data_IF_540748186724
#
_entry.id   IF_540748186724
#
_cell.length_a   1.000
_cell.length_b   1.000
_cell.length_c   1.000
_cell.angle_alpha   90.00
_cell.angle_beta   90.00
_cell.angle_gamma   90.00
#
_symmetry.space_group_name_H-M   'P 1'
#
loop_
_entity.id
_entity.type
_entity.pdbx_description
1 polymer ?
#
# COMPACT_ATOMS: atom_id res chain seq x y z
N UNK A 1 -20.84 28.82 -0.95
CA UNK A 1 -21.46 28.42 -2.60
C UNK A 1 -21.02 27.42 -3.70
N UNK A 2 -21.82 26.90 -4.41
CA UNK A 2 -21.57 25.90 -5.59
C UNK A 2 -22.28 26.35 -6.33
N UNK A 3 -21.78 26.58 -7.82
CA UNK A 3 -22.61 26.53 -9.01
C UNK A 3 -21.96 25.22 -10.24
N UNK A 4 -22.80 24.56 -10.32
CA UNK A 4 -22.97 23.69 -11.52
C UNK A 4 -23.19 24.09 -12.89
N UNK A 5 -21.71 23.90 -13.76
CA UNK A 5 -22.60 24.86 -15.11
C UNK A 5 -22.74 23.78 -16.20
N UNK A 6 -22.10 22.89 -16.20
CA UNK A 6 -21.92 21.64 -17.77
C UNK A 6 -21.00 22.33 -18.48
N UNK A 7 -21.72 21.73 -19.75
CA UNK A 7 -20.84 22.62 -21.23
C UNK A 7 -21.79 24.34 -21.27
N UNK A 8 -22.58 25.16 -20.64
CA UNK A 8 -23.07 26.19 -20.75
C UNK A 8 -23.82 25.66 -21.58
N UNK A 9 -24.66 25.23 -22.09
CA UNK A 9 -25.73 24.55 -23.19
C UNK A 9 -27.06 24.52 -21.95
N UNK A 10 -26.86 24.69 -20.34
CA UNK A 10 -28.14 24.82 -19.52
C UNK A 10 -27.85 25.30 -18.73
N UNK A 11 -28.84 25.81 -18.15
CA UNK A 11 -28.75 26.47 -16.53
C UNK A 11 -28.17 26.35 -15.29
N UNK A 12 -27.22 27.57 -14.74
CA UNK A 12 -26.48 26.81 -13.70
C UNK A 12 -27.18 26.29 -12.19
N UNK A 13 -26.90 25.09 -11.95
CA UNK A 13 -27.59 24.79 -11.05
C UNK A 13 -26.52 25.04 -9.47
N UNK A 14 -27.73 26.42 -8.60
CA UNK A 14 -26.83 26.71 -7.55
C UNK A 14 -27.59 26.15 -5.98
N UNK A 15 -25.80 25.85 -5.43
CA UNK A 15 -26.21 24.82 -3.86
C UNK A 15 -25.69 26.02 -3.06
N UNK A 16 -26.65 26.50 -2.46
CA UNK A 16 -26.26 26.87 -1.12
C UNK A 16 -26.74 27.01 0.14
N UNK A 17 -26.45 27.76 1.71
CA UNK A 17 -27.11 27.43 2.46
C UNK A 17 -26.80 25.75 2.91
N UNK A 18 -27.77 25.14 3.79
CA UNK A 18 -27.31 24.18 4.48
C UNK A 18 -27.22 22.48 3.57
N UNK A 19 -27.58 22.83 2.17
CA UNK A 19 -27.04 21.91 1.30
C UNK A 19 -25.82 22.21 1.21
N UNK A 20 -25.04 22.50 1.98
CA UNK A 20 -23.31 22.40 2.09
C UNK A 20 -23.03 21.61 2.63
N UNK A 21 -23.85 21.00 3.40
CA UNK A 21 -23.66 20.41 4.58
C UNK A 21 -24.35 18.89 4.39
N UNK A 22 -24.72 18.19 3.61
CA UNK A 22 -25.91 17.15 3.21
C UNK A 22 -25.06 16.32 1.88
N UNK A 23 -23.94 15.41 2.15
CA UNK A 23 -23.10 14.61 1.18
C UNK A 23 -24.19 14.30 0.40
N UNK A 24 -25.49 13.32 1.18
CA UNK A 24 -26.09 12.40 0.10
C UNK A 24 -26.72 13.41 -0.86
N UNK A 25 -27.44 14.40 -0.70
CA UNK A 25 -27.97 15.72 -1.33
C UNK A 25 -27.03 16.18 -2.69
N UNK A 26 -25.70 16.66 -2.26
CA UNK A 26 -25.41 16.96 -2.91
C UNK A 26 -24.36 15.81 -4.35
N UNK A 27 -24.41 14.38 -3.96
CA UNK A 27 -24.19 13.57 -4.62
C UNK A 27 -25.36 13.30 -5.75
N UNK A 28 -26.67 13.50 -5.11
CA UNK A 28 -28.01 13.30 -5.69
C UNK A 28 -28.35 14.60 -6.56
N UNK A 29 -27.59 15.66 -6.46
CA UNK A 29 -27.27 17.18 -7.45
C UNK A 29 -26.87 16.80 -8.37
N UNK A 30 -25.27 16.06 -8.19
CA UNK A 30 -24.67 15.90 -9.32
C UNK A 30 -24.61 14.86 -10.11
N UNK A 31 -25.52 13.33 -9.55
CA UNK A 31 -25.72 12.16 -10.22
C UNK A 31 -27.11 12.91 -10.95
N UNK A 32 -28.07 13.68 -10.81
CA UNK A 32 -28.84 14.53 -11.48
C UNK A 32 -28.30 15.77 -12.31
N UNK A 33 -27.29 16.40 -12.06
CA UNK A 33 -27.03 17.81 -13.25
C UNK A 33 -26.93 16.59 -14.97
N UNK A 34 -27.80 17.34 -15.35
CA UNK A 34 -27.11 17.11 -17.13
C UNK A 34 -25.64 16.60 -17.43
N UNK A 35 -25.43 15.58 -17.83
CA UNK A 35 -24.30 15.53 -18.57
C UNK A 35 -23.95 16.46 -20.23
N UNK A 36 -22.96 16.92 -19.82
CA UNK A 36 -21.98 17.63 -21.53
C UNK A 36 -22.42 16.88 -22.43
N UNK A 37 -22.25 17.79 -23.69
CA UNK A 37 -22.06 16.97 -24.88
C UNK A 37 -21.10 16.81 -25.35
N UNK A 38 -20.23 16.40 -26.67
CA UNK A 38 -19.18 16.42 -27.32
C UNK A 38 -18.75 18.05 -26.96
N UNK A 39 -17.36 18.20 -26.85
CA UNK A 39 -16.35 19.63 -27.08
C UNK A 39 -16.45 20.67 -28.19
N UNK A 40 -17.07 19.28 -28.95
CA UNK A 40 -16.66 20.16 -30.58
C UNK A 40 -18.20 20.75 -30.83
N UNK A 41 -19.08 20.28 -30.05
CA UNK A 41 -20.40 21.50 -30.21
C UNK A 41 -21.16 21.96 -29.43
N UNK A 42 -19.73 22.15 -28.38
CA UNK A 42 -20.22 23.11 -26.96
C UNK A 42 -19.46 23.92 -26.59
N UNK A 43 -17.67 23.94 -27.34
CA UNK A 43 -16.60 24.47 -27.26
C UNK A 43 -16.85 26.04 -27.06
N UNK A 44 -17.44 26.83 -27.88
CA UNK A 44 -18.06 28.46 -27.77
C UNK A 44 -18.77 28.63 -26.53
N UNK A 45 -19.41 27.64 -26.37
CA UNK A 45 -20.78 28.26 -25.12
C UNK A 45 -19.77 27.89 -23.60
N UNK A 46 -18.75 26.50 -23.81
CA UNK A 46 -17.83 26.09 -22.46
C UNK A 46 -17.07 27.31 -22.61
N UNK A 47 -16.70 28.17 -23.69
CA UNK A 47 -15.54 29.77 -23.64
C UNK A 47 -16.30 30.42 -22.93
N UNK A 48 -17.29 31.15 -23.20
CA UNK A 48 -18.30 32.02 -22.57
C UNK A 48 -18.53 31.77 -21.67
N UNK A 49 -18.82 30.57 -20.55
CA UNK A 49 -19.26 30.53 -19.84
C UNK A 49 -18.02 30.43 -18.73
N UNK A 50 -16.50 30.16 -19.61
CA UNK A 50 -15.55 29.91 -18.77
C UNK A 50 -15.26 31.35 -18.39
N UNK A 51 -15.02 32.57 -19.32
CA UNK A 51 -14.87 34.24 -19.46
C UNK A 51 -15.76 34.53 -18.64
N UNK A 52 -16.84 34.15 -18.28
CA UNK A 52 -18.11 34.42 -16.88
C UNK A 52 -17.70 34.53 -15.71
N UNK A 53 -17.19 33.96 -15.72
CA UNK A 53 -16.55 33.29 -13.91
C UNK A 53 -16.09 34.54 -13.34
N UNK A 54 -16.29 34.19 -12.23
CA UNK A 54 -16.20 35.54 -10.97
C UNK A 54 -16.01 34.86 -9.73
N UNK A 55 -14.99 35.17 -9.04
CA UNK A 55 -14.73 35.31 -7.66
C UNK A 55 -15.82 35.74 -6.91
N UNK A 56 -16.05 34.76 -5.96
CA UNK A 56 -17.08 34.97 -4.56
C UNK A 56 -17.16 34.77 -3.51
N UNK A 57 -16.04 34.53 -3.43
CA UNK A 57 -15.30 34.34 -1.38
C UNK A 57 -15.15 33.48 -0.87
N UNK A 58 -15.42 32.65 -1.54
CA UNK A 58 -15.55 30.94 -0.87
C UNK A 58 -15.86 29.95 -1.38
N UNK A 59 -14.47 29.30 -0.61
CA UNK A 59 -14.34 27.60 -1.52
C UNK A 59 -14.81 26.66 -0.37
N UNK A 60 -16.14 26.43 -1.46
CA UNK A 60 -16.66 25.71 -1.23
C UNK A 60 -16.40 23.94 -1.80
N UNK A 61 -14.89 23.49 -1.74
CA UNK A 61 -14.49 22.78 -2.18
C UNK A 61 -14.69 21.09 -2.69
N UNK A 62 -15.27 21.06 -0.83
CA UNK A 62 -15.64 19.50 -0.47
C UNK A 62 -16.68 18.97 -0.94
N UNK A 63 -17.85 20.46 -1.07
CA UNK A 63 -18.99 19.98 -1.63
C UNK A 63 -19.70 20.00 -3.41
N UNK A 64 -18.17 20.76 -3.68
CA UNK A 64 -18.04 20.73 -5.03
C UNK A 64 -17.52 18.96 -5.53
N UNK A 65 -16.55 18.81 -4.72
CA UNK A 65 -15.62 17.75 -5.14
C UNK A 65 -16.93 16.66 -5.40
N UNK A 66 -18.05 16.59 -4.41
CA UNK A 66 -18.89 15.43 -4.31
C UNK A 66 -19.68 15.30 -5.33
N UNK A 67 -20.44 16.58 -5.95
CA UNK A 67 -20.76 16.75 -6.88
C UNK A 67 -20.24 15.88 -7.91
N UNK A 68 -19.09 16.75 -8.04
CA UNK A 68 -18.02 16.60 -9.33
C UNK A 68 -17.98 15.05 -9.59
N UNK A 69 -17.84 14.14 -8.47
CA UNK A 69 -17.55 12.61 -8.26
C UNK A 69 -19.15 11.94 -9.02
N UNK A 70 -20.00 12.26 -8.17
CA UNK A 70 -21.61 11.84 -8.85
C UNK A 70 -21.51 12.26 -10.53
N UNK A 71 -21.49 13.29 -10.48
CA UNK A 71 -21.55 13.53 -12.44
C UNK A 71 -20.51 12.86 -13.26
N UNK A 72 -19.07 12.77 -12.85
CA UNK A 72 -18.56 12.05 -13.47
C UNK A 72 -18.48 10.41 -13.58
N UNK A 73 -19.33 10.07 -12.30
CA UNK A 73 -19.56 8.86 -12.10
C UNK A 73 -20.70 7.95 -12.91
N UNK A 74 -21.46 8.60 -13.85
CA UNK A 74 -22.66 8.83 -15.47
C UNK A 74 -21.66 8.88 -16.24
N UNK A 75 -19.93 9.02 -16.77
CA UNK A 75 -18.96 9.01 -17.64
C UNK A 75 -19.18 7.55 -18.05
N UNK A 76 -17.63 7.38 -19.23
CA UNK A 76 -17.11 6.02 -19.06
C UNK A 76 -16.41 5.89 -17.93
N UNK A 77 -16.10 4.19 -18.36
CA UNK A 77 -14.73 4.38 -17.39
C UNK A 77 -13.62 5.07 -17.44
N UNK A 78 -12.64 5.31 -16.14
CA UNK A 78 -11.61 6.13 -16.36
C UNK A 78 -12.14 7.51 -17.04
N UNK A 79 -13.06 7.85 -16.24
CA UNK A 79 -13.97 9.53 -16.31
C UNK A 79 -13.09 10.50 -15.20
N UNK A 80 -12.43 11.28 -15.47
CA UNK A 80 -11.74 12.21 -14.62
C UNK A 80 -12.20 13.43 -13.82
N UNK A 81 -11.87 13.28 -12.55
CA UNK A 81 -12.02 14.94 -12.10
C UNK A 81 -10.78 15.67 -11.93
N UNK A 82 -10.41 16.90 -11.69
CA UNK A 82 -9.42 17.83 -11.76
C UNK A 82 -9.92 18.49 -10.48
N UNK A 83 -9.41 19.06 -9.27
CA UNK A 83 -9.53 19.96 -8.50
C UNK A 83 -8.32 20.86 -8.77
N UNK A 84 -9.19 22.40 -8.84
CA UNK A 84 -8.15 23.45 -8.95
C UNK A 84 -8.47 24.21 -7.86
N UNK A 85 -7.70 24.75 -6.89
CA UNK A 85 -7.83 25.39 -5.41
C UNK A 85 -6.64 26.45 -5.56
N UNK A 86 -6.57 27.20 -5.28
CA UNK A 86 -5.30 28.41 -4.50
C UNK A 86 -5.90 28.78 -3.07
N UNK A 87 -6.55 28.50 -2.17
CA UNK A 87 -6.63 28.11 -0.70
C UNK A 87 -7.55 26.79 -0.33
N UNK A 88 -7.54 27.14 1.50
CA UNK A 88 -8.40 26.16 2.00
C UNK A 88 -9.70 26.23 1.82
N UNK A 89 -10.84 25.09 1.84
CA UNK A 89 -11.65 24.55 1.52
C UNK A 89 -12.25 25.28 3.17
N UNK A 90 -13.46 26.41 3.07
CA UNK A 90 -14.04 27.37 4.14
C UNK A 90 -15.30 26.90 4.33
N UNK A 91 -16.05 26.35 3.39
CA UNK A 91 -17.79 25.67 3.84
C UNK A 91 -17.98 24.95 3.51
N UNK A 92 -18.61 24.32 4.06
CA UNK A 92 -19.71 22.68 3.90
C UNK A 92 -19.01 21.69 4.11
N UNK A 93 -19.57 20.66 4.08
CA UNK A 93 -18.62 18.90 4.35
C UNK A 93 -17.02 19.41 3.86
N UNK A 94 -16.17 18.83 4.77
CA UNK A 94 -14.69 19.03 4.43
C UNK A 94 -14.21 20.51 4.10
N UNK A 95 -14.50 21.11 5.02
CA UNK A 95 -13.49 22.16 5.75
C UNK A 95 -12.36 21.84 6.19
N UNK A 96 -11.55 22.48 5.91
CA UNK A 96 -10.51 22.56 5.74
C UNK A 96 -9.43 23.66 6.52
N UNK A 97 -10.37 24.75 6.58
CA UNK A 97 -10.15 26.08 7.87
C UNK A 97 -10.45 25.98 8.80
N UNK A 98 -9.84 26.73 10.03
CA UNK A 98 -10.02 26.75 11.66
C UNK A 98 -9.98 25.03 11.86
N UNK A 99 -9.37 24.01 11.37
CA UNK A 99 -8.90 23.00 11.93
C UNK A 99 -7.85 23.47 12.54
N UNK A 100 -7.56 23.57 14.07
CA UNK A 100 -6.82 23.55 15.02
C UNK A 100 -6.62 22.64 15.93
N UNK A 101 -7.57 21.60 15.97
CA UNK A 101 -7.53 20.84 17.25
C UNK A 101 -7.26 18.94 16.12
N UNK A 102 -6.49 17.85 17.18
CA UNK A 102 -6.54 16.78 16.62
C UNK A 102 -7.62 15.80 16.26
N UNK A 103 -8.97 15.93 16.80
CA UNK A 103 -9.95 15.90 16.72
C UNK A 103 -10.91 16.10 15.11
N UNK A 104 -10.45 17.38 15.24
CA UNK A 104 -10.64 18.20 13.69
C UNK A 104 -10.03 17.98 12.68
N UNK A 105 -8.92 17.25 13.02
CA UNK A 105 -7.64 16.53 12.05
C UNK A 105 -8.03 15.58 11.52
N UNK A 106 -8.57 14.54 12.38
CA UNK A 106 -8.75 13.34 12.04
C UNK A 106 -10.33 13.51 11.41
N UNK A 107 -11.08 13.94 11.65
CA UNK A 107 -12.51 14.18 10.84
C UNK A 107 -12.12 14.70 9.41
N UNK A 108 -11.32 15.62 8.91
CA UNK A 108 -11.16 15.71 8.00
C UNK A 108 -10.14 15.07 7.12
N UNK A 109 -9.62 13.95 7.88
CA UNK A 109 -8.65 12.94 7.13
C UNK A 109 -9.92 11.68 6.83
N UNK A 110 -10.62 11.90 7.94
CA UNK A 110 -11.86 10.56 7.30
C UNK A 110 -12.28 10.86 6.23
N UNK A 111 -12.97 12.30 6.35
CA UNK A 111 -13.82 12.77 5.01
C UNK A 111 -13.27 12.64 3.77
N UNK A 112 -11.94 13.18 3.80
CA UNK A 112 -11.24 12.72 1.99
C UNK A 112 -10.72 11.46 2.21
N UNK A 113 -10.53 10.58 3.49
CA UNK A 113 -10.36 9.31 3.22
C UNK A 113 -12.03 8.43 2.52
N UNK A 114 -12.75 8.74 2.85
CA UNK A 114 -14.51 8.14 2.31
C UNK A 114 -14.69 8.39 1.38
N UNK A 115 -14.37 10.02 0.69
CA UNK A 115 -14.51 10.38 -0.68
C UNK A 115 -13.75 9.53 -1.60
N UNK A 116 -12.83 9.76 -0.72
CA UNK A 116 -11.57 8.92 -2.27
C UNK A 116 -12.05 7.34 -2.15
N UNK A 117 -12.64 6.95 -1.37
CA UNK A 117 -13.32 5.38 -1.15
C UNK A 117 -14.81 5.55 -2.65
N UNK A 118 -15.49 6.40 -2.21
CA UNK A 118 -16.57 6.66 -3.55
C UNK A 118 -15.89 6.88 -4.69
N UNK A 119 -15.52 7.42 -4.82
CA UNK A 119 -14.47 8.08 -6.30
C UNK A 119 -14.16 6.94 -6.57
N UNK A 120 -13.26 6.01 -6.24
CA UNK A 120 -12.85 4.55 -6.40
C UNK A 120 -13.83 3.48 -7.14
N UNK A 121 -14.84 3.95 -6.36
CA UNK A 121 -15.65 2.54 -6.30
C UNK A 121 -16.79 2.73 -7.27
N UNK A 122 -17.04 4.00 -8.29
CA UNK A 122 -17.12 4.98 -9.01
C UNK A 122 -16.55 4.71 -10.61
N UNK A 123 -15.31 4.37 -10.50
CA UNK A 123 -13.97 4.63 -11.59
C UNK A 123 -13.79 5.27 -12.12
N UNK A 124 -13.92 6.44 -10.91
CA UNK A 124 -13.34 8.05 -10.94
C UNK A 124 -12.14 8.40 -10.32
N UNK A 125 -11.01 9.10 -11.51
CA UNK A 125 -9.67 9.37 -11.21
C UNK A 125 -10.14 11.00 -10.67
N UNK A 126 -9.64 11.51 -9.41
CA UNK A 126 -9.62 12.55 -8.86
C UNK A 126 -7.86 12.97 -8.87
N UNK A 127 -7.88 14.34 -9.99
CA UNK A 127 -6.29 14.98 -9.48
C UNK A 127 -6.48 16.04 -8.77
N UNK A 128 -5.30 16.78 -8.13
CA UNK A 128 -5.27 17.95 -7.54
C UNK A 128 -4.00 18.85 -7.76
N UNK A 129 -4.88 20.05 -8.55
CA UNK A 129 -3.92 21.12 -8.81
C UNK A 129 -4.06 22.27 -7.63
N UNK A 130 -2.56 22.51 -7.54
CA UNK A 130 -3.05 23.72 -6.81
C UNK A 130 -1.90 25.28 -6.94
N UNK A 131 -2.34 25.77 -6.34
CA UNK A 131 -1.50 27.13 -6.54
C UNK A 131 -0.08 27.87 -6.14
N UNK A 132 1.26 27.67 -6.18
CA UNK A 132 2.34 27.84 -5.46
C UNK A 132 1.98 29.38 -5.12
N UNK A 133 2.27 29.66 -3.62
CA UNK A 133 2.35 30.81 -2.74
C UNK A 133 1.10 30.71 -1.71
N UNK A 134 0.48 29.91 -2.30
CA UNK A 134 -1.23 29.79 -1.45
C UNK A 134 -1.17 28.13 -0.57
N UNK A 135 -1.67 28.14 0.92
CA UNK A 135 -1.35 26.79 1.33
C UNK A 135 -3.54 25.94 0.86
N UNK A 136 -3.18 24.80 0.48
CA UNK A 136 -4.79 24.50 0.01
C UNK A 136 -5.02 22.97 1.49
N UNK A 137 -3.39 22.63 2.03
CA UNK A 137 -3.75 21.59 2.75
C UNK A 137 -3.70 19.83 1.39
N UNK A 138 -2.19 20.34 0.92
CA UNK A 138 -2.38 19.19 0.24
C UNK A 138 -2.16 17.49 0.77
N UNK A 139 -2.19 17.82 2.19
CA UNK A 139 -2.21 16.36 2.98
C UNK A 139 -3.07 16.07 3.22
N UNK A 140 -4.32 16.39 2.99
CA UNK A 140 -5.61 16.28 3.16
C UNK A 140 -6.35 15.58 1.57
N UNK A 141 -6.01 16.32 0.66
CA UNK A 141 -7.06 16.96 -0.71
C UNK A 141 -6.20 15.36 -1.76
N UNK A 142 -4.45 15.38 -0.86
CA UNK A 142 -3.81 14.46 -1.54
C UNK A 142 -3.95 13.22 -1.37
N UNK A 143 -4.79 12.97 -0.44
CA UNK A 143 -4.92 11.44 -0.22
C UNK A 143 -6.01 11.13 -1.56
N UNK A 144 -6.97 12.11 -1.47
CA UNK A 144 -8.39 11.68 -2.52
C UNK A 144 -7.71 11.59 -4.20
N UNK A 145 -6.62 11.68 -4.47
CA UNK A 145 -5.28 11.83 -5.21
C UNK A 145 -5.02 10.31 -5.41
N UNK A 146 -4.17 10.47 -4.52
CA UNK A 146 -3.40 9.15 -4.26
C UNK A 146 -4.05 7.71 -4.24
N UNK A 147 -5.36 7.74 -3.66
CA UNK A 147 -5.94 6.95 -3.39
C UNK A 147 -6.44 6.31 -4.81
N UNK A 148 -6.92 7.48 -5.64
CA UNK A 148 -8.06 7.23 -7.39
C UNK A 148 -6.66 6.98 -8.21
N UNK A 149 -5.04 7.03 -8.00
CA UNK A 149 -4.41 7.04 -8.21
C UNK A 149 -4.14 8.41 -9.65
N UNK A 150 -4.87 9.37 -9.08
CA UNK A 150 -4.82 10.84 -9.89
C UNK A 150 -3.28 11.51 -9.48
N UNK A 151 -3.08 12.64 -9.74
CA UNK A 151 -2.09 13.37 -9.84
C UNK A 151 -2.06 14.85 -8.65
N UNK A 152 -0.92 14.75 -7.56
CA UNK A 152 -1.14 16.07 -7.21
C UNK A 152 0.43 16.95 -8.06
N UNK A 153 -0.25 18.39 -8.17
CA UNK A 153 0.46 19.23 -8.82
C UNK A 153 0.56 20.58 -8.51
N UNK A 154 1.43 21.36 -7.56
CA UNK A 154 1.64 22.61 -7.19
C UNK A 154 2.46 23.51 -8.24
N UNK A 155 1.18 24.20 -9.08
CA UNK A 155 1.61 25.17 -9.90
C UNK A 155 1.59 26.64 -9.18
N UNK A 156 2.92 27.62 -10.48
CA UNK A 156 2.91 28.98 -10.72
C UNK A 156 1.88 29.21 -11.56
N UNK A 157 0.74 30.29 -10.96
CA UNK A 157 -0.23 30.95 -12.06
C UNK A 157 0.42 30.43 -13.60
N UNK A 158 1.41 31.38 -13.70
CA UNK A 158 2.22 31.23 -15.36
C UNK A 158 2.14 29.98 -15.86
N UNK A 159 2.39 29.19 -14.98
CA UNK A 159 2.72 27.62 -15.37
C UNK A 159 1.28 26.49 -15.88
N UNK A 160 0.22 27.40 -15.49
CA UNK A 160 -1.35 26.38 -15.06
C UNK A 160 -1.48 25.32 -16.07
N UNK A 161 -0.97 25.49 -17.52
CA UNK A 161 -0.93 25.00 -18.75
C UNK A 161 0.03 23.27 -18.99
N UNK A 162 1.25 23.54 -17.89
CA UNK A 162 2.34 22.72 -17.98
C UNK A 162 1.54 21.50 -16.91
N UNK A 163 0.49 21.83 -15.71
CA UNK A 163 -0.05 21.23 -14.62
C UNK A 163 -1.07 20.65 -15.40
N UNK A 164 -2.36 20.81 -16.09
CA UNK A 164 -2.89 20.19 -17.19
C UNK A 164 -2.14 19.14 -17.74
N UNK A 165 -1.13 19.62 -18.50
CA UNK A 165 -0.62 18.97 -19.74
C UNK A 165 -0.26 17.35 -18.83
N UNK A 166 0.58 17.57 -17.90
CA UNK A 166 1.21 16.22 -16.58
C UNK A 166 0.03 15.45 -16.60
N UNK A 167 -0.94 15.99 -15.80
CA UNK A 167 -1.97 15.61 -15.51
C UNK A 167 -2.83 14.52 -16.37
N UNK A 168 -3.12 15.55 -17.60
CA UNK A 168 -3.90 15.02 -18.96
C UNK A 168 -2.88 14.26 -19.74
N UNK A 169 -1.47 14.00 -19.83
CA UNK A 169 -0.46 13.12 -20.22
C UNK A 169 -0.75 11.93 -20.16
N UNK A 170 -1.15 11.60 -18.85
CA UNK A 170 -1.53 9.72 -18.25
C UNK A 170 -2.87 9.03 -18.61
N UNK A 171 -3.12 8.96 -19.69
CA UNK A 171 -4.75 7.88 -19.29
C UNK A 171 -4.80 6.84 -18.21
N UNK A 172 -6.01 6.70 -17.72
CA UNK A 172 -6.39 5.94 -17.13
C UNK A 172 -6.34 4.94 -18.58
N UNK A 173 -5.65 3.77 -17.51
CA UNK A 173 -5.54 2.12 -18.79
C UNK A 173 -7.12 0.94 -17.95
N UNK A 174 -6.78 0.88 -16.50
CA UNK A 174 -8.38 0.03 -16.34
C UNK A 174 -8.87 0.56 -14.92
N UNK A 175 -9.92 0.67 -14.27
CA UNK A 175 -10.83 0.98 -13.32
C UNK A 175 -11.12 -0.44 -12.31
N UNK A 176 -11.42 0.08 -11.72
CA UNK A 176 -11.78 -1.51 -10.35
C UNK A 176 -10.66 -2.69 -9.99
N UNK A 177 -9.60 -2.32 -9.72
CA UNK A 177 -8.87 -3.37 -10.21
C UNK A 177 -8.38 -3.28 -8.83
N UNK A 178 -8.67 -4.93 -8.97
CA UNK A 178 -8.47 -5.90 -7.62
C UNK A 178 -7.29 -6.84 -8.18
N UNK A 179 -6.22 -7.07 -7.11
CA UNK A 179 -4.76 -8.25 -7.30
C UNK A 179 -5.26 -8.88 -6.12
N UNK A 180 -4.82 -10.28 -6.81
CA UNK A 180 -4.59 -11.19 -5.80
C UNK A 180 -3.38 -11.77 -5.79
N UNK A 181 -2.25 -11.56 -5.09
CA UNK A 181 -0.74 -12.16 -4.67
C UNK A 181 -0.47 -13.14 -3.99
N UNK A 182 -0.47 -15.17 -5.04
CA UNK A 182 -0.69 -15.84 -3.49
C UNK A 182 0.84 -16.45 -3.86
N UNK A 183 1.83 -16.93 -3.05
CA UNK A 183 3.29 -17.50 -2.86
C UNK A 183 3.39 -19.11 -2.58
N UNK A 184 3.80 -19.81 -2.30
CA UNK A 184 4.14 -21.08 -1.61
C UNK A 184 4.26 -21.01 -0.40
N UNK A 185 3.25 -21.48 0.02
CA UNK A 185 2.98 -21.82 1.49
C UNK A 185 4.46 -21.97 2.41
N UNK A 186 5.76 -21.36 2.09
CA UNK A 186 6.59 -21.61 2.77
C UNK A 186 7.23 -20.60 2.80
N UNK A 187 6.74 -19.44 2.17
CA UNK A 187 6.80 -18.35 2.16
C UNK A 187 5.24 -17.52 3.19
N UNK A 188 5.46 -16.32 3.22
CA UNK A 188 4.86 -15.37 4.03
C UNK A 188 4.83 -14.02 3.58
N UNK A 189 3.26 -13.11 2.96
CA UNK A 189 3.82 -11.97 2.72
C UNK A 189 3.50 -11.15 4.29
N UNK A 190 4.57 -10.23 4.35
CA UNK A 190 4.66 -8.93 5.14
C UNK A 190 3.77 -7.87 5.26
N UNK A 191 2.18 -7.61 5.70
CA UNK A 191 1.36 -7.29 5.78
C UNK A 191 1.30 -6.46 7.02
N UNK A 192 1.28 -5.23 7.09
CA UNK A 192 0.63 -4.84 8.66
C UNK A 192 -0.41 -4.92 8.65
N UNK A 193 -0.52 -6.06 10.19
CA UNK A 193 -1.63 -6.18 11.39
C UNK A 193 -2.21 -7.72 10.84
N UNK A 194 -1.44 -8.57 9.51
CA UNK A 194 -1.93 -9.41 9.23
C UNK A 194 -0.26 -10.62 9.27
N UNK A 195 -0.18 -12.04 10.17
CA UNK A 195 0.71 -12.79 10.64
C UNK A 195 0.38 -13.65 9.31
N UNK A 196 1.53 -14.06 9.02
CA UNK A 196 1.95 -15.52 8.69
C UNK A 196 0.75 -16.05 7.44
N UNK A 197 0.09 -14.96 6.28
CA UNK A 197 -0.17 -15.25 5.15
C UNK A 197 0.58 -15.84 3.96
N UNK A 198 0.61 -16.72 2.86
CA UNK A 198 1.37 -17.01 1.98
C UNK A 198 0.18 -16.21 0.57
N UNK A 199 -0.93 -15.41 1.20
CA UNK A 199 -1.74 -14.67 0.37
C UNK A 199 -2.33 -13.72 0.60
N UNK A 200 -2.20 -12.62 -0.44
CA UNK A 200 -2.96 -10.92 0.04
C UNK A 200 -3.95 -10.81 -1.27
N UNK A 201 -4.72 -10.09 -1.24
CA UNK A 201 -5.67 -9.75 -2.11
C UNK A 201 -5.76 -7.79 -1.77
N UNK A 202 -5.35 -7.22 -2.61
CA UNK A 202 -5.63 -5.46 -2.40
C UNK A 202 -6.32 -4.84 -3.47
N UNK A 203 -7.60 -4.29 -3.28
CA UNK A 203 -7.60 -3.15 -3.97
C UNK A 203 -7.12 -2.25 -4.39
N UNK A 204 -6.45 -1.62 -5.91
CA UNK A 204 -5.59 -1.12 -6.28
C UNK A 204 -6.28 0.71 -6.63
N UNK A 205 -8.16 0.16 -7.26
CA UNK A 205 -8.72 1.41 -7.79
C UNK A 205 -8.63 1.78 -8.93
N UNK A 206 -8.27 2.76 -9.40
CA UNK A 206 -7.73 2.96 -10.79
C UNK A 206 -6.61 2.37 -11.53
N UNK A 207 -5.88 2.13 -12.49
CA UNK A 207 -4.75 2.11 -12.90
C UNK A 207 -3.88 2.94 -14.10
N UNK A 208 -3.01 3.80 -14.29
CA UNK A 208 -2.29 4.11 -15.29
C UNK A 208 -0.91 3.58 -15.73
N UNK A 209 -0.53 4.09 -16.71
CA UNK A 209 1.02 3.59 -16.79
C UNK A 209 2.07 3.41 -15.43
N UNK A 210 2.29 4.34 -15.05
CA UNK A 210 3.08 4.81 -14.03
C UNK A 210 2.54 3.79 -12.60
N UNK A 211 1.55 2.73 -12.56
CA UNK A 211 1.28 2.47 -11.56
C UNK A 211 1.59 1.48 -11.24
N UNK A 212 3.20 1.34 -10.57
CA UNK A 212 3.63 0.46 -9.61
C UNK A 212 2.73 0.15 -8.53
N UNK A 213 3.16 -1.50 -7.84
CA UNK A 213 3.48 -1.37 -6.58
C UNK A 213 4.36 -2.81 -6.07
N UNK A 214 4.41 -3.13 -4.45
CA UNK A 214 5.31 -3.29 -3.97
C UNK A 214 4.87 -4.64 -2.88
N UNK A 215 5.34 -5.50 -2.69
CA UNK A 215 5.08 -6.29 -1.38
C UNK A 215 6.40 -7.14 -0.67
N UNK A 216 6.50 -7.17 0.70
CA UNK A 216 7.75 -7.41 1.26
C UNK A 216 6.70 -8.76 1.67
N UNK A 217 7.93 -9.93 1.32
CA UNK A 217 7.81 -11.22 1.86
C UNK A 217 9.16 -11.61 2.61
N UNK A 218 8.61 -12.77 3.93
CA UNK A 218 9.90 -13.56 4.23
C UNK A 218 9.58 -15.08 4.38
N UNK A 219 10.47 -15.53 4.55
CA UNK A 219 10.42 -17.41 4.49
C UNK A 219 10.07 -17.42 6.04
N UNK A 220 9.26 -18.77 6.23
CA UNK A 220 8.72 -19.30 7.15
C UNK A 220 9.73 -20.05 7.80
N UNK A 221 9.79 -19.58 9.28
CA UNK A 221 10.88 -20.49 10.20
C UNK A 221 10.15 -21.99 10.47
N UNK A 222 10.94 -23.11 10.78
CA UNK A 222 10.08 -24.12 11.16
C UNK A 222 9.41 -23.58 12.45
N UNK A 223 8.40 -23.50 12.36
CA UNK A 223 7.53 -24.10 13.47
C UNK A 223 8.24 -25.29 14.17
N UNK A 224 8.09 -24.90 15.58
CA UNK A 224 7.85 -26.46 16.12
C UNK A 224 6.42 -26.85 16.14
N UNK A 225 6.32 -28.16 16.15
CA UNK A 225 5.47 -28.95 15.96
C UNK A 225 4.86 -28.96 17.68
N UNK A 226 4.06 -28.56 18.22
CA UNK A 226 3.99 -29.10 19.22
C UNK A 226 2.78 -30.33 18.71
N UNK A 227 2.47 -31.19 19.57
CA UNK A 227 2.39 -32.58 19.08
C UNK A 227 0.85 -32.50 20.15
N UNK A 228 -0.03 -31.94 19.06
CA UNK A 228 -1.72 -32.22 19.15
C UNK A 228 -1.62 -33.92 19.48
N UNK A 229 -2.09 -34.63 20.46
CA UNK A 229 -2.14 -35.98 20.91
C UNK A 229 -3.50 -36.12 19.38
N UNK A 230 -2.84 -37.17 18.58
CA UNK A 230 -3.73 -38.41 18.02
C UNK A 230 -4.79 -38.96 18.41
N UNK A 231 -5.65 -38.17 18.14
CA UNK A 231 -7.05 -38.71 18.31
C UNK A 231 -7.04 -40.48 17.72
N UNK A 232 -7.05 -41.53 18.94
CA UNK A 232 -7.14 -42.38 18.13
C UNK A 232 -8.47 -43.00 18.32
N UNK A 233 -8.85 -43.46 17.18
CA UNK A 233 -10.23 -43.29 16.70
C UNK A 233 -10.42 -45.23 17.23
N UNK A 234 -11.41 -45.51 17.75
CA UNK A 234 -11.58 -47.00 18.06
C UNK A 234 -11.68 -47.76 17.27
N UNK A 235 -11.67 -48.71 16.68
CA UNK A 235 -11.91 -49.27 15.22
C UNK A 235 -13.48 -50.13 15.49
N UNK A 236 -14.11 -49.98 14.40
CA UNK A 236 -15.48 -50.27 14.48
C UNK A 236 -15.63 -51.27 14.60
N UNK A 237 -17.07 -51.42 15.11
CA UNK A 237 -16.87 -53.43 14.97
C UNK A 237 -17.38 -54.15 13.72
N UNK A 238 -16.50 -55.48 14.08
CA UNK A 238 -16.84 -55.89 12.50
C UNK A 238 -17.70 -56.91 12.24
N UNK A 239 -18.46 -56.29 11.55
CA UNK A 239 -19.60 -57.00 10.63
C UNK A 239 -19.53 -58.78 10.36
N UNK A 240 -19.69 -59.75 10.49
CA UNK A 240 -19.58 -60.93 10.17
C UNK A 240 -20.26 -61.42 9.09
N UNK A 241 -19.42 -62.28 7.84
CA UNK A 241 -20.77 -62.92 7.07
C UNK A 241 -20.57 -64.32 7.62
N UNK A 242 -22.04 -65.09 7.23
CA UNK A 242 -22.00 -66.16 7.75
C UNK A 242 -21.14 -67.55 7.05
N UNK A 243 -20.88 -68.41 6.82
CA UNK A 243 -19.75 -69.42 5.92
C UNK A 243 -20.70 -70.39 4.97
N UNK A 244 -19.98 -70.51 4.30
CA UNK A 244 -20.19 -72.09 3.90
C UNK A 244 -18.37 -72.82 3.70
N UNK A 245 -18.51 -74.56 3.30
CA UNK A 245 -17.31 -74.96 3.60
C UNK A 245 -16.38 -74.97 2.30
N UNK A 246 -14.73 -75.33 2.77
CA UNK A 246 -14.59 -77.21 2.21
C UNK A 246 -13.11 -77.18 2.63
N UNK A 247 -12.63 -78.34 3.71
CA UNK A 247 -11.80 -79.43 3.60
C UNK A 247 -10.15 -78.89 2.94
N UNK A 248 -9.41 -78.89 4.21
CA UNK A 248 -8.13 -79.74 4.86
C UNK A 248 -7.49 -80.23 3.48
N UNK A 249 -6.17 -80.57 3.84
CA UNK A 249 -5.02 -80.50 4.88
C UNK A 249 -3.67 -79.37 4.50
N UNK A 250 -2.76 -79.39 5.48
CA UNK A 250 -0.92 -79.08 5.74
C UNK A 250 -0.32 -80.05 4.93
N UNK A 251 1.24 -80.00 4.94
CA UNK A 251 1.99 -79.30 5.86
C UNK A 251 3.50 -79.06 5.42
N UNK A 252 3.92 -79.05 6.22
CA UNK A 252 5.36 -78.44 7.03
C UNK A 252 6.95 -77.96 6.63
N UNK A 253 7.93 -77.75 6.95
CA UNK A 253 9.23 -77.91 7.08
C UNK A 253 9.60 -76.37 6.64
N UNK A 254 11.27 -75.85 6.88
CA UNK A 254 11.94 -76.45 8.27
C UNK A 254 13.20 -75.43 7.89
N UNK A 255 13.77 -75.25 9.13
CA UNK A 255 14.98 -74.42 9.44
C UNK A 255 15.98 -73.70 8.40
N UNK A 256 16.97 -72.47 8.73
CA UNK A 256 17.82 -72.57 9.90
C UNK A 256 18.51 -71.58 10.78
N UNK A 257 19.46 -71.28 11.20
CA UNK A 257 20.16 -70.49 12.02
C UNK A 257 22.05 -70.89 11.33
N UNK A 258 22.93 -70.49 12.03
CA UNK A 258 23.28 -69.16 13.06
C UNK A 258 24.81 -68.44 11.75
N UNK A 259 25.65 -67.68 12.64
CA UNK A 259 26.46 -67.83 13.70
C UNK A 259 26.80 -65.83 13.64
N UNK A 260 27.05 -65.34 15.00
CA UNK A 260 27.98 -65.41 15.86
C UNK A 260 29.38 -65.39 15.12
N UNK A 261 30.83 -64.75 15.43
CA UNK A 261 31.01 -63.33 16.75
C UNK A 261 32.21 -62.95 16.49
N UNK A 262 32.51 -61.78 17.45
CA UNK A 262 32.82 -61.74 18.70
C UNK A 262 33.38 -59.94 18.82
N UNK A 263 33.27 -58.97 20.01
CA UNK A 263 33.78 -58.41 20.52
C UNK A 263 35.64 -58.05 20.49
N UNK A 264 36.62 -57.17 20.65
CA UNK A 264 36.56 -56.54 21.55
C UNK A 264 36.98 -55.32 21.75
N UNK A 265 36.65 -54.20 22.30
CA UNK A 265 37.03 -52.80 22.97
C UNK A 265 38.86 -52.74 23.46
N UNK A 266 39.77 -52.05 23.22
CA UNK A 266 39.30 -50.97 25.08
C UNK A 266 40.20 -49.47 24.76
N UNK A 267 39.40 -48.64 25.52
CA UNK A 267 40.01 -47.55 26.41
C UNK A 267 40.17 -45.88 25.79
N UNK A 268 40.66 -44.93 26.20
CA UNK A 268 40.42 -43.77 26.09
C UNK A 268 41.12 -42.84 25.91
N UNK A 269 41.07 -41.45 24.96
CA UNK A 269 41.73 -40.15 26.15
C UNK A 269 41.02 -39.34 25.51
N UNK A 270 41.21 -37.90 26.03
CA UNK A 270 41.46 -36.82 25.26
C UNK A 270 40.21 -35.97 25.05
N UNK A 271 39.57 -34.97 25.50
CA UNK A 271 38.40 -34.12 25.11
C UNK A 271 38.47 -32.91 24.29
N UNK A 272 37.47 -32.17 23.43
CA UNK A 272 37.30 -31.20 23.41
C UNK A 272 35.86 -30.99 22.87
N UNK A 273 34.70 -30.07 23.83
CA UNK A 273 33.17 -29.48 23.14
C UNK A 273 33.37 -28.37 22.27
N UNK A 274 33.28 -29.56 21.18
CA UNK A 274 32.87 -28.42 19.65
C UNK A 274 31.96 -27.74 19.70
N UNK A 275 31.30 -26.70 20.19
CA UNK A 275 30.07 -26.02 20.60
C UNK A 275 29.47 -26.18 18.67
N UNK A 276 29.30 -27.22 17.78
CA UNK A 276 28.47 -26.92 16.69
C UNK A 276 26.67 -26.17 17.08
N UNK A 277 27.17 -25.11 16.44
CA UNK A 277 26.48 -24.22 16.17
C UNK A 277 25.03 -24.85 15.09
N UNK A 278 23.92 -25.61 15.76
CA UNK A 278 22.71 -26.32 15.06
C UNK A 278 22.52 -24.57 13.77
N UNK A 279 22.66 -24.82 12.73
CA UNK A 279 22.08 -24.10 12.19
C UNK A 279 20.62 -24.67 11.73
N UNK A 280 19.67 -23.22 11.86
CA UNK A 280 18.38 -23.75 12.08
C UNK A 280 18.04 -23.67 10.45
N UNK A 281 17.70 -24.93 10.05
CA UNK A 281 16.90 -25.89 9.10
C UNK A 281 15.61 -24.65 8.75
N UNK A 282 16.49 -23.81 7.34
CA UNK A 282 15.09 -22.90 6.75
C UNK A 282 14.07 -23.97 5.85
N UNK A 283 12.57 -24.10 6.13
CA UNK A 283 11.95 -24.77 5.34
C UNK A 283 11.68 -24.58 3.90
N UNK A 284 12.74 -24.29 3.04
CA UNK A 284 13.33 -24.65 2.00
C UNK A 284 14.10 -25.60 1.86
N UNK A 285 13.87 -26.94 2.16
CA UNK A 285 14.85 -28.01 1.57
C UNK A 285 14.35 -28.89 0.63
N UNK A 286 15.31 -29.41 -0.66
CA UNK A 286 14.71 -29.86 -1.72
C UNK A 286 13.70 -29.12 -2.44
N UNK A 287 13.97 -27.68 -2.56
CA UNK A 287 12.90 -27.01 -3.82
C UNK A 287 13.93 -26.02 -4.31
N UNK A 288 14.52 -26.19 -5.66
CA UNK A 288 15.10 -24.99 -6.52
C UNK A 288 14.51 -24.22 -6.98
N UNK A 289 13.01 -24.28 -6.93
CA UNK A 289 11.93 -22.84 -7.14
C UNK A 289 10.98 -22.78 -6.44
N UNK A 290 10.36 -21.33 -6.46
CA UNK A 290 9.18 -21.54 -5.84
C UNK A 290 8.10 -20.66 -6.58
N UNK A 291 7.11 -20.83 -6.81
CA UNK A 291 5.75 -20.24 -7.66
C UNK A 291 5.13 -18.88 -7.06
N UNK A 292 5.61 -17.98 -7.60
CA UNK A 292 4.76 -16.68 -7.00
C UNK A 292 3.22 -16.55 -8.33
N UNK A 293 2.09 -16.77 -8.36
CA UNK A 293 1.19 -15.92 -8.80
C UNK A 293 0.19 -14.64 -8.33
N UNK A 294 0.23 -13.80 -9.64
CA UNK A 294 -0.30 -12.67 -9.38
C UNK A 294 -1.76 -12.98 -10.40
N UNK A 295 -2.71 -12.57 -9.18
CA UNK A 295 -4.02 -12.34 -10.01
C UNK A 295 -4.84 -10.91 -10.67
N UNK A 296 -4.92 -10.57 -11.32
CA UNK A 296 -5.38 -8.94 -11.93
C UNK A 296 -6.58 -8.80 -12.23
N UNK A 297 -7.79 -8.89 -11.64
CA UNK A 297 -9.09 -8.64 -12.05
C UNK A 297 -8.94 -6.65 -11.84
N UNK A 298 -10.00 -6.13 -12.99
CA UNK A 298 -10.52 -5.06 -13.70
C UNK A 298 -11.15 -4.97 -14.84
N UNK A 299 -11.74 -3.75 -14.36
CA UNK A 299 -12.36 -2.74 -15.56
C UNK A 299 -11.80 -2.10 -16.78
N UNK A 300 -12.11 -2.88 -18.15
CA UNK A 300 -11.46 -1.84 -19.25
C UNK A 300 -12.39 -1.06 -19.60
N UNK A 301 -11.81 -0.34 -20.54
CA UNK A 301 -12.55 1.41 -20.77
C UNK A 301 -13.80 0.82 -21.63
N UNK A 302 -14.13 0.01 -22.37
CA UNK A 302 -14.96 -0.10 -22.78
C UNK A 302 -16.61 -1.23 -21.65
N UNK A 303 -15.76 -1.55 -20.47
CA UNK A 303 -16.74 -1.66 -19.14
C UNK A 303 -16.48 -2.98 -19.74
N UNK A 304 -15.54 -3.72 -20.46
CA UNK A 304 -15.60 -5.17 -19.83
C UNK A 304 -14.82 -5.57 -18.84
N UNK A 305 -15.63 -6.22 -18.14
CA UNK A 305 -14.82 -6.93 -16.83
C UNK A 305 -13.96 -7.83 -16.98
N UNK A 306 -12.23 -7.91 -16.64
CA UNK A 306 -11.24 -8.83 -17.22
C UNK A 306 -10.49 -9.36 -15.88
N UNK A 307 -9.94 -10.64 -16.39
CA UNK A 307 -9.05 -10.88 -15.25
C UNK A 307 -7.32 -11.30 -16.28
N UNK A 308 -6.89 -11.19 -15.98
CA UNK A 308 -5.20 -11.20 -16.21
C UNK A 308 -4.55 -12.64 -14.96
N UNK A 309 -4.01 -13.56 -15.21
CA UNK A 309 -3.41 -14.15 -14.64
C UNK A 309 -1.79 -14.21 -15.14
N UNK A 310 -0.54 -14.59 -13.85
CA UNK A 310 0.71 -14.14 -14.36
C UNK A 310 1.13 -15.26 -13.27
N UNK A 311 1.92 -16.26 -13.60
CA UNK A 311 2.78 -17.15 -12.81
C UNK A 311 4.11 -17.15 -13.22
N UNK A 312 4.99 -16.81 -12.00
CA UNK A 312 6.41 -17.34 -12.32
C UNK A 312 7.03 -17.87 -11.44
N UNK A 313 8.36 -18.50 -11.46
CA UNK A 313 8.71 -19.37 -10.63
C UNK A 313 10.28 -18.91 -10.54
N UNK A 314 10.51 -18.54 -9.54
CA UNK A 314 11.63 -17.96 -8.71
C UNK A 314 12.77 -18.73 -7.70
N UNK A 315 14.00 -18.65 -8.74
CA UNK A 315 14.94 -19.90 -7.59
C UNK A 315 15.29 -19.69 -6.89
N UNK A 316 15.62 -20.64 -6.39
CA UNK A 316 15.65 -20.67 -4.79
C UNK A 316 17.72 -20.67 -4.59
N UNK A 317 18.31 -19.71 -3.75
CA UNK A 317 19.72 -20.16 -3.52
C UNK A 317 19.87 -19.96 -1.76
N UNK A 318 21.15 -21.12 -1.74
CA UNK A 318 21.53 -20.61 0.07
C UNK A 318 22.61 -19.99 0.08
N UNK A 319 23.42 -19.32 -1.01
CA UNK A 319 24.21 -18.44 -1.35
C UNK A 319 24.20 -16.76 -1.49
N UNK A 320 24.39 -16.45 0.27
CA UNK A 320 24.31 -15.34 -0.34
C UNK A 320 24.81 -13.66 -1.13
N UNK A 321 26.15 -14.36 -1.38
CA UNK A 321 26.86 -13.30 -2.73
C UNK A 321 25.68 -13.23 -3.83
N UNK A 322 25.09 -14.75 -4.30
CA UNK A 322 24.53 -15.04 -5.87
C UNK A 322 23.16 -13.83 -5.43
N UNK A 323 22.42 -14.19 -3.89
CA UNK A 323 21.33 -13.16 -3.53
C UNK A 323 22.01 -11.82 -4.06
N UNK A 324 22.92 -11.42 -3.46
CA UNK A 324 22.90 -9.87 -3.69
C UNK A 324 23.54 -9.65 -4.67
N UNK A 325 24.09 -10.48 -5.62
CA UNK A 325 24.29 -10.37 -6.84
C UNK A 325 23.41 -9.98 -7.89
N UNK A 326 22.25 -10.54 -7.73
CA UNK A 326 21.18 -10.72 -8.59
C UNK A 326 20.18 -9.69 -7.98
N UNK A 327 20.46 -9.15 -7.04
CA UNK A 327 19.33 -8.27 -6.30
C UNK A 327 18.66 -7.19 -7.62
N UNK A 328 17.40 -6.58 -7.65
CA UNK A 328 17.18 -5.60 -8.01
C UNK A 328 17.08 -4.64 -7.65
N UNK A 329 17.86 -3.35 -7.59
CA UNK A 329 18.24 -2.40 -6.56
C UNK A 329 17.30 -1.11 -6.69
N UNK A 330 16.87 -1.21 -7.93
CA UNK A 330 15.50 -0.22 -8.06
C UNK A 330 14.12 -0.42 -7.81
N UNK A 331 13.96 -1.99 -7.51
CA UNK A 331 12.41 -2.48 -6.96
C UNK A 331 12.77 -2.28 -4.91
N UNK A 332 13.99 -2.35 -5.14
CA UNK A 332 14.84 -2.05 -3.45
C UNK A 332 14.05 -0.57 -3.76
N UNK A 333 14.62 0.11 -4.28
CA UNK A 333 14.42 1.98 -4.09
C UNK A 333 13.10 2.10 -3.94
N UNK A 334 12.23 1.86 -5.11
CA UNK A 334 11.00 2.11 -5.22
C UNK A 334 9.92 1.54 -3.84
N UNK A 335 10.81 0.54 -3.29
CA UNK A 335 9.80 -0.48 -2.07
C UNK A 335 9.82 1.10 -0.82
N UNK A 336 11.05 1.19 -0.73
CA UNK A 336 11.76 1.96 0.51
C UNK A 336 11.16 3.54 0.10
N UNK A 337 11.06 4.09 -0.73
CA UNK A 337 10.51 5.77 -1.42
C UNK A 337 9.04 5.25 -0.92
N UNK A 338 8.14 4.67 -1.38
CA UNK A 338 6.92 4.44 -1.36
C UNK A 338 6.62 4.51 0.46
N UNK A 339 7.11 2.86 0.66
CA UNK A 339 6.95 2.91 2.21
C UNK A 339 7.19 4.27 3.00
N UNK A 340 8.05 4.48 2.94
CA UNK A 340 8.65 5.79 3.85
C UNK A 340 7.69 7.01 3.36
N UNK A 341 7.35 7.04 2.23
CA UNK A 341 6.47 8.11 1.94
C UNK A 341 5.08 7.96 3.18
N UNK A 342 4.59 7.13 2.36
CA UNK A 342 3.11 6.11 3.46
C UNK A 342 3.16 6.22 4.92
N UNK A 343 4.33 6.33 5.41
CA UNK A 343 4.50 6.81 6.67
C UNK A 343 4.76 8.41 6.86
N UNK A 344 5.34 9.05 6.47
CA UNK A 344 5.66 10.32 6.60
C UNK A 344 4.27 11.09 6.28
N UNK A 345 3.19 10.77 5.34
CA UNK A 345 2.20 11.17 4.95
C UNK A 345 0.80 10.77 5.89
N UNK A 346 1.42 9.93 6.81
CA UNK A 346 0.50 10.00 8.45
C UNK A 346 1.10 10.23 9.12
N UNK A 347 2.23 11.13 9.70
CA UNK A 347 2.73 11.98 10.51
C UNK A 347 3.99 11.11 11.15
N UNK A 348 4.26 9.77 10.52
CA UNK A 348 5.61 9.20 10.97
C UNK A 348 6.48 9.92 10.41
N UNK A 349 7.75 10.58 11.35
CA UNK A 349 8.87 11.14 10.66
C UNK A 349 10.03 9.97 11.26
N UNK A 350 9.76 9.00 12.07
CA UNK A 350 11.16 8.41 12.90
C UNK A 350 11.17 7.27 12.38
N UNK A 351 10.08 6.30 12.01
CA UNK A 351 10.43 5.00 11.36
C UNK A 351 10.83 5.10 9.91
N UNK A 352 10.32 6.08 9.10
CA UNK A 352 10.59 6.09 8.03
C UNK A 352 12.44 6.43 7.52
N UNK A 353 13.16 7.20 8.68
CA UNK A 353 14.44 7.66 8.07
C UNK A 353 15.04 6.27 8.89
N UNK A 354 14.40 5.43 10.09
CA UNK A 354 15.07 4.13 10.39
C UNK A 354 15.26 3.07 9.17
N UNK A 355 13.94 3.24 8.35
CA UNK A 355 13.67 2.55 7.19
C UNK A 355 14.46 2.55 5.82
N UNK A 356 14.62 3.76 5.63
CA UNK A 356 15.82 4.71 4.86
C UNK A 356 17.34 4.42 5.25
N UNK A 357 17.83 4.43 6.39
CA UNK A 357 19.07 3.96 7.23
C UNK A 357 19.33 2.48 6.70
N UNK A 358 18.47 1.33 7.47
CA UNK A 358 18.94 0.16 7.22
C UNK A 358 19.15 -0.65 5.92
N UNK A 359 17.87 0.32 4.65
CA UNK A 359 18.27 -0.47 3.38
C UNK A 359 19.46 0.84 2.66
N UNK A 360 19.82 1.49 2.97
CA UNK A 360 20.81 2.46 3.01
C UNK A 360 22.81 1.30 3.00
N UNK A 361 23.07 0.75 4.40
CA UNK A 361 23.38 -0.22 4.59
C UNK A 361 23.25 -1.62 3.89
N UNK A 362 22.26 -1.85 3.52
CA UNK A 362 22.35 -3.03 2.59
C UNK A 362 22.63 -2.96 0.88
N UNK A 363 22.01 -1.48 0.66
CA UNK A 363 22.62 -1.31 -1.06
C UNK A 363 24.04 -0.61 -0.81
N UNK A 364 24.48 -0.06 -0.23
CA UNK A 364 25.55 0.38 -0.11
C UNK A 364 26.83 -0.88 -0.32
N UNK A 365 26.41 -1.75 0.90
CA UNK A 365 27.60 -3.38 0.69
C UNK A 365 26.93 -3.89 -0.93
N UNK A 366 25.75 -3.74 -1.55
CA UNK A 366 25.61 -4.26 -2.91
C UNK A 366 26.59 -3.64 -4.06
N UNK A 367 25.97 -2.22 -4.04
CA UNK A 367 27.23 -1.24 -4.95
C UNK A 367 28.59 -1.39 -4.85
N UNK A 368 28.80 -1.56 -3.46
CA UNK A 368 30.67 -1.64 -3.30
C UNK A 368 31.15 -3.34 -3.72
N UNK A 369 29.97 -4.20 -3.48
CA UNK A 369 31.09 -5.53 -3.52
C UNK A 369 31.07 -6.24 -4.92
N UNK A 370 29.89 -6.08 -5.44
CA UNK A 370 29.49 -6.20 -6.60
C UNK A 370 29.38 -5.13 -7.97
N UNK A 371 30.62 -4.02 -7.78
CA UNK A 371 31.12 -2.66 -8.49
C UNK A 371 29.95 -2.08 -8.94
N UNK A 372 28.21 -2.51 -8.97
CA UNK A 372 26.82 -1.41 -8.90
C UNK A 372 27.32 -0.17 -8.29
N UNK A 373 28.16 0.54 -8.43
CA UNK A 373 28.34 1.65 -8.11
C UNK A 373 27.59 3.28 -9.14
N UNK A 374 27.00 2.71 -9.89
CA UNK A 374 26.11 3.73 -10.94
C UNK A 374 24.69 3.30 -10.57
N UNK A 375 24.19 2.69 -10.11
CA UNK A 375 22.89 2.13 -9.42
C UNK A 375 22.90 2.59 -7.84
N UNK A 376 23.92 2.32 -7.30
CA UNK A 376 24.20 2.89 -5.71
C UNK A 376 24.20 4.39 -5.57
N UNK A 377 24.55 5.21 -6.57
CA UNK A 377 24.42 6.62 -6.91
C UNK A 377 23.10 7.21 -7.10
N UNK A 378 22.20 6.26 -7.88
CA UNK A 378 20.85 6.53 -7.89
C UNK A 378 19.80 6.42 -6.77
N UNK A 379 19.79 5.40 -6.55
CA UNK A 379 19.76 4.90 -5.23
C UNK A 379 19.56 5.94 -3.84
N UNK A 380 21.06 6.48 -3.81
CA UNK A 380 21.45 7.58 -3.10
C UNK A 380 20.99 8.63 -3.39
N UNK A 381 20.81 9.57 -4.67
CA UNK A 381 20.35 10.68 -4.44
C UNK A 381 18.71 10.76 -4.76
N UNK A 382 18.14 10.02 -5.05
CA UNK A 382 16.24 9.69 -5.20
C UNK A 382 16.18 9.47 -3.34
N UNK A 383 16.73 8.70 -2.37
CA UNK A 383 16.79 8.25 -0.92
C UNK A 383 16.95 9.45 -0.55
N UNK A 384 18.01 10.60 -0.78
CA UNK A 384 18.50 11.41 -0.33
C UNK A 384 17.56 12.41 0.13
N UNK A 385 16.86 12.94 -1.46
CA UNK A 385 15.65 13.68 -1.17
C UNK A 385 14.41 13.48 -0.82
N UNK A 386 14.49 12.22 -0.66
CA UNK A 386 13.34 11.95 0.32
C UNK A 386 13.89 11.92 2.23
N UNK A 387 14.75 11.46 2.53
CA UNK A 387 15.44 11.38 3.95
C UNK A 387 15.95 12.62 4.48
N UNK A 388 16.21 13.91 3.36
CA UNK A 388 16.05 14.95 4.06
C UNK A 388 14.85 16.10 4.09
N UNK A 389 14.34 15.16 3.36
CA UNK A 389 12.75 16.59 3.49
C UNK A 389 11.91 15.48 4.71
N UNK A 390 12.25 14.34 4.87
CA UNK A 390 11.88 13.61 6.33
C UNK A 390 12.46 14.47 7.78
N UNK A 391 13.75 14.77 7.59
CA UNK A 391 14.90 15.03 8.70
C UNK A 391 14.24 16.86 8.98
N UNK A 392 13.73 17.45 7.69
CA UNK A 392 13.23 18.86 7.80
C UNK A 392 11.94 18.93 8.46
N UNK A 393 10.88 18.05 8.15
CA UNK A 393 9.51 17.59 8.78
C UNK A 393 9.96 17.39 10.37
N UNK A 394 10.72 16.15 10.84
CA UNK A 394 11.08 15.64 12.20
C UNK A 394 11.84 17.45 13.03
N UNK A 395 12.46 18.00 12.48
CA UNK A 395 13.23 19.26 13.23
C UNK A 395 12.08 20.39 12.79
N UNK A 396 10.86 20.44 12.44
CA UNK A 396 10.00 21.62 12.73
C UNK A 396 8.83 20.60 13.60
N UNK A 397 8.82 19.38 13.50
CA UNK A 397 7.90 18.95 14.66
C UNK A 397 8.97 19.28 16.05
N UNK A 398 10.11 18.57 16.04
CA UNK A 398 10.68 18.86 17.57
C UNK A 398 10.83 20.61 17.86
N UNK A 399 10.27 21.79 16.71
CA UNK A 399 10.92 22.95 17.16
C UNK A 399 9.13 23.10 17.83
N UNK A 400 8.58 22.66 17.03
CA UNK A 400 7.07 23.50 17.43
C UNK A 400 6.69 22.71 18.59
N UNK A 401 7.02 21.02 19.20
CA UNK A 401 6.27 20.62 19.80
C UNK A 401 7.09 20.53 20.96
N UNK A 402 8.83 20.74 21.22
CA UNK A 402 9.71 20.65 22.27
C UNK A 402 9.89 18.79 22.35
N UNK A 403 9.79 18.20 21.21
CA UNK A 403 9.74 16.67 21.22
C UNK A 403 9.10 16.82 20.22
N UNK A 404 9.87 15.34 19.39
CA UNK A 404 9.62 14.44 18.13
C UNK A 404 7.96 13.26 18.72
N UNK A 405 6.60 13.60 18.26
CA UNK A 405 5.66 13.16 18.66
C UNK A 405 6.12 11.57 17.46
N UNK A 406 6.09 11.81 16.80
CA UNK A 406 6.62 10.62 16.18
C UNK A 406 7.47 9.32 16.42
N UNK A 407 8.17 9.59 17.37
CA UNK A 407 9.25 8.95 18.69
C UNK A 407 8.01 8.49 19.58
N UNK A 408 6.89 9.43 19.97
CA UNK A 408 5.89 8.63 21.27
C UNK A 408 4.55 7.36 20.42
N UNK A 409 5.03 7.17 19.36
CA UNK A 409 4.53 5.66 18.53
C UNK A 409 5.28 4.64 19.45
N UNK A 410 6.23 4.62 20.01
CA UNK A 410 6.71 3.29 20.46
C UNK A 410 6.64 2.72 21.78
N UNK A 411 5.45 3.26 22.27
CA UNK A 411 4.80 2.33 23.34
C UNK A 411 4.11 0.61 23.17
N UNK A 412 4.56 0.16 21.90
CA UNK A 412 3.95 -0.95 21.58
C UNK A 412 5.52 -1.53 21.14
N UNK A 413 5.61 -2.75 22.04
CA UNK A 413 7.00 -3.67 22.28
C UNK A 413 7.26 -4.11 21.17
N UNK A 414 6.79 -3.94 19.65
CA UNK A 414 6.81 -4.38 18.63
C UNK A 414 8.00 -3.92 17.55
N UNK A 415 8.55 -2.90 18.30
CA UNK A 415 9.84 -2.31 17.20
C UNK A 415 10.83 -2.71 17.88
N UNK A 416 11.48 -3.33 18.82
CA UNK A 416 12.32 -3.71 19.04
C UNK A 416 12.70 -5.37 18.98
N UNK A 417 11.76 -5.94 18.32
CA UNK A 417 11.63 -7.33 17.41
C UNK A 417 12.84 -7.12 16.18
N UNK A 418 13.58 -6.13 15.68
CA UNK A 418 14.99 -6.23 14.63
C UNK A 418 15.64 -7.34 15.08
N UNK A 419 16.12 -7.74 16.09
CA UNK A 419 17.10 -8.60 16.78
C UNK A 419 16.04 -9.94 17.62
N UNK A 420 15.40 -10.25 18.36
CA UNK A 420 14.86 -11.22 19.00
C UNK A 420 13.89 -12.08 18.28
N UNK A 421 14.05 -13.30 19.03
CA UNK A 421 13.17 -14.40 17.93
C UNK A 421 12.20 -15.63 18.45
N UNK A 422 11.99 -15.05 19.50
CA UNK A 422 10.76 -15.68 20.63
C UNK A 422 10.02 -15.27 21.53
N UNK A 423 8.56 -15.38 20.73
CA UNK A 423 7.72 -15.65 21.82
C UNK A 423 6.26 -15.39 21.39
N UNK A 424 4.99 -16.19 21.68
CA UNK A 424 3.64 -16.21 21.19
C UNK A 424 2.98 -15.14 21.11
N UNK A 425 2.04 -15.30 20.35
CA UNK A 425 0.34 -14.78 19.76
C UNK A 425 -0.45 -13.77 20.52
N UNK A 426 -1.18 -12.89 20.18
CA UNK A 426 -2.29 -12.62 20.84
C UNK A 426 -2.26 -11.32 21.80
N UNK A 427 -1.91 -10.23 20.78
CA UNK A 427 -2.24 -8.88 20.56
C UNK A 427 -2.98 -8.34 19.51
N UNK A 428 -3.78 -7.78 19.14
CA UNK A 428 -3.51 -6.91 18.03
C UNK A 428 -3.15 -5.47 18.04
N UNK A 429 -2.25 -5.15 17.54
CA UNK A 429 -1.73 -3.85 17.00
C UNK A 429 -2.53 -2.53 16.31
N UNK A 430 -3.15 -2.57 17.20
CA UNK A 430 -4.17 -1.05 17.25
C UNK A 430 -3.38 -0.61 17.79
N UNK A 431 -2.78 0.95 17.21
CA UNK A 431 -1.95 2.09 17.02
C UNK A 431 -2.99 2.62 18.25
N UNK A 432 -2.88 2.74 19.42
CA UNK A 432 -3.36 3.33 20.58
C UNK A 432 -3.80 4.86 20.60
N UNK A 433 -5.13 4.89 20.63
CA UNK A 433 -5.08 6.69 20.70
C UNK A 433 -4.61 7.25 20.77
N UNK A 434 -4.27 7.34 21.85
CA UNK A 434 -2.75 8.66 22.10
C UNK A 434 -1.54 8.58 20.83
N UNK A 435 -1.27 7.77 20.56
CA UNK A 435 -0.31 7.68 19.45
C UNK A 435 -0.74 8.13 18.14
N UNK A 436 -2.36 7.75 17.53
CA UNK A 436 -2.57 8.13 16.29
C UNK A 436 -3.25 9.48 16.67
N UNK A 437 -3.21 10.28 17.96
CA UNK A 437 -3.26 11.66 18.02
C UNK A 437 -1.99 12.12 18.09
N UNK A 438 -0.99 11.68 18.44
CA UNK A 438 0.11 11.89 18.02
C UNK A 438 0.84 12.01 16.85
N UNK A 439 0.52 11.50 16.10
CA UNK A 439 0.69 11.38 14.44
C UNK A 439 -0.01 12.50 13.75
N UNK A 440 -1.43 12.47 14.17
CA UNK A 440 -1.84 13.46 13.63
C UNK A 440 -1.63 14.75 13.72
N UNK A 441 -1.12 15.28 15.09
CA UNK A 441 -0.60 16.37 15.79
C UNK A 441 0.88 16.53 15.14
N UNK A 442 1.48 15.47 14.77
CA UNK A 442 3.07 15.57 13.85
C UNK A 442 3.01 15.97 12.46
N UNK A 443 1.96 15.67 11.65
CA UNK A 443 1.02 15.50 10.47
C UNK A 443 0.86 17.38 10.55
N UNK A 444 0.21 17.93 11.43
CA UNK A 444 -0.37 19.10 11.27
C UNK A 444 1.13 20.52 11.38
N UNK A 445 2.27 20.25 11.11
CA UNK A 445 3.20 20.69 10.82
C UNK A 445 4.10 20.38 9.19
N UNK A 446 3.02 19.73 9.11
CA UNK A 446 3.63 19.26 7.28
C UNK A 446 2.52 20.77 5.98
N UNK A 447 3.68 21.28 5.50
CA UNK A 447 3.27 22.12 4.55
C UNK A 447 3.01 21.60 3.23
N UNK A 448 2.38 22.18 2.20
CA UNK A 448 2.16 21.53 0.99
C UNK A 448 3.45 21.04 0.07
N UNK A 449 4.61 21.74 0.24
CA UNK A 449 5.44 21.74 -0.44
C UNK A 449 5.94 20.29 -0.23
N UNK A 450 6.35 19.95 1.17
CA UNK A 450 5.96 18.77 1.72
C UNK A 450 5.59 17.71 1.62
N UNK A 451 4.40 17.92 1.84
CA UNK A 451 3.19 16.89 1.27
C UNK A 451 2.91 16.30 -0.60
N UNK A 452 3.37 17.49 -1.01
CA UNK A 452 3.44 17.18 -2.50
C UNK A 452 4.47 16.18 -3.17
N UNK A 453 5.67 17.14 -2.53
CA UNK A 453 6.95 16.01 -2.36
C UNK A 453 6.79 14.62 -2.24
N UNK A 454 6.12 14.26 -1.31
CA UNK A 454 5.78 13.15 -0.83
C UNK A 454 4.68 11.77 -1.56
N UNK A 455 4.11 12.84 -1.93
CA UNK A 455 3.17 11.77 -3.10
C UNK A 455 3.85 11.94 -4.81
N UNK A 456 3.98 13.13 -5.00
CA UNK A 456 5.14 12.61 -6.11
C UNK A 456 6.38 11.82 -5.86
N UNK A 457 7.19 11.46 -4.80
CA UNK A 457 7.81 10.28 -4.28
C UNK A 457 7.21 9.22 -4.75
N UNK A 458 5.99 8.89 -4.00
CA UNK A 458 5.47 7.87 -4.29
C UNK A 458 5.02 7.27 -5.60
N UNK A 459 4.94 8.26 -6.56
CA UNK A 459 5.17 7.97 -8.24
C UNK A 459 5.81 7.74 -8.67
N UNK A 460 6.85 8.90 -8.62
CA UNK A 460 7.93 8.45 -9.54
C UNK A 460 8.90 6.54 -9.44
N UNK A 461 8.70 6.40 -10.67
CA UNK A 461 8.43 4.86 -10.98
C UNK A 461 10.47 5.10 -11.29
N UNK A 462 10.99 3.96 -10.96
CA UNK A 462 12.69 4.16 -11.79
C UNK A 462 12.57 3.63 -13.05
N UNK A 463 12.57 4.24 -14.07
CA UNK A 463 13.34 3.89 -15.36
C UNK A 463 14.61 4.51 -15.86
#
# INVERSE_FOLDING_TARGET
MVSLLGDGTKEALILAGDKLYEEERLFDCGANFPLPDVIRNTSQKISQTLWSLRDNGQTALGPALVCAIAMASRGPPGSRVIICTDGLANIGVGQLEDISTPDKLMEAQTYYEHISKVANEKGVTVSVLTISGAECRILELGQVADKTNGEVERVNPVNLMDGFSSILAKPILATNVSIRLTLHSKLYLREPGQSDNSCVERNVGNVTEDSELTFEYGIRKKQKLETEPLIVLEPEPTIKPEAELLVVPEPTNVESEPTKETDPKPKELGATAGVTKKSSSLVIEGKEHLPFQLQISYTAKDGSKCMRVMTQAMPVTKNREEAEKTSNLDVLQTHVIRSTADMALKGDFSNPRLKCLSNQKMVYRIGNNYNRKKEYRAWSSNVAQTENSLFSAQKQEEATFGRRLSDSGGDSDDELDMFSVDRSSKKLSKISKKAKKAQVRASSTMTDTFSENLYKAKKKSCK
#
